data_IF_446808797346
#
_entry.id   IF_446808797346
#
_cell.length_a   1.000
_cell.length_b   1.000
_cell.length_c   1.000
_cell.angle_alpha   90.00
_cell.angle_beta   90.00
_cell.angle_gamma   90.00
#
_symmetry.space_group_name_H-M   'P 1'
#
loop_
_entity.id
_entity.type
_entity.pdbx_description
1 polymer ?
#
# COMPACT_ATOMS: atom_id res chain seq x y z
N UNK A 1 4.72 -1.45 -8.39
CA UNK A 1 4.63 -1.69 -6.89
C UNK A 1 5.30 -0.51 -5.94
N UNK A 2 4.10 0.68 -5.01
CA UNK A 2 5.43 1.72 -4.30
C UNK A 2 6.47 1.68 -4.14
N UNK A 3 6.78 0.23 -3.16
CA UNK A 3 8.13 0.62 -2.62
C UNK A 3 9.64 0.05 -3.93
N UNK A 4 9.36 -0.40 -4.96
CA UNK A 4 10.03 -0.83 -6.14
C UNK A 4 9.79 0.72 -6.86
N UNK A 5 9.37 1.55 -7.03
CA UNK A 5 9.56 2.51 -7.54
C UNK A 5 9.41 3.91 -7.04
N UNK A 6 9.90 3.94 -5.54
CA UNK A 6 10.75 4.39 -4.55
C UNK A 6 12.30 4.34 -4.48
N UNK A 7 12.95 2.70 -5.35
CA UNK A 7 14.29 2.23 -5.27
C UNK A 7 14.50 1.90 -3.44
N UNK A 8 13.29 1.73 -2.57
CA UNK A 8 13.54 1.39 -1.56
C UNK A 8 13.71 -0.53 -1.45
N UNK A 9 14.73 -0.56 -0.36
CA UNK A 9 14.73 -2.08 -0.15
C UNK A 9 13.73 -2.62 1.20
N UNK A 10 13.30 -3.89 0.86
CA UNK A 10 12.11 -4.49 1.93
C UNK A 10 12.69 -3.89 3.37
N UNK A 11 13.35 -4.11 3.75
CA UNK A 11 14.60 -3.99 4.80
C UNK A 11 14.40 -2.25 5.38
N UNK A 12 14.50 -1.86 4.13
CA UNK A 12 14.75 -0.13 4.75
C UNK A 12 13.25 0.07 4.92
N UNK A 13 12.48 -0.03 4.04
CA UNK A 13 11.11 0.08 4.62
C UNK A 13 10.07 -0.31 5.81
N UNK A 14 10.30 -1.30 6.15
CA UNK A 14 10.20 -2.50 7.52
C UNK A 14 10.67 -1.94 8.54
N UNK A 15 12.10 -1.30 8.56
CA UNK A 15 12.52 -0.71 9.97
C UNK A 15 11.76 0.50 10.08
N UNK A 16 12.03 1.44 9.01
CA UNK A 16 11.45 2.41 9.05
C UNK A 16 9.62 2.10 9.38
N UNK A 17 8.53 1.58 9.04
CA UNK A 17 7.79 1.56 9.53
C UNK A 17 7.83 0.51 10.93
N UNK A 18 8.57 0.42 11.38
CA UNK A 18 8.62 -0.69 12.78
C UNK A 18 7.70 -1.78 12.50
N UNK A 19 8.09 -2.70 11.60
CA UNK A 19 7.71 -3.86 10.80
C UNK A 19 8.84 -4.98 10.63
N UNK A 20 8.86 -6.11 11.44
CA UNK A 20 9.42 -7.22 10.69
C UNK A 20 9.56 -7.25 8.82
N UNK A 21 10.74 -7.59 8.14
CA UNK A 21 10.65 -7.52 6.56
C UNK A 21 9.83 -8.71 6.21
N UNK A 22 10.05 -9.69 7.22
CA UNK A 22 8.93 -10.56 6.96
C UNK A 22 7.40 -10.72 6.71
N UNK A 23 7.16 -9.73 7.74
CA UNK A 23 5.98 -9.13 8.10
C UNK A 23 4.97 -8.66 6.63
N UNK A 24 6.22 -7.35 6.46
CA UNK A 24 6.17 -6.46 5.28
C UNK A 24 6.07 -7.26 4.32
N UNK A 25 7.07 -8.15 4.17
CA UNK A 25 7.02 -9.34 2.50
C UNK A 25 5.48 -9.98 2.45
N UNK A 26 4.46 -10.56 3.64
CA UNK A 26 3.44 -11.28 3.34
C UNK A 26 2.30 -10.15 3.07
N UNK A 27 2.59 -8.73 3.59
CA UNK A 27 1.53 -7.85 3.04
C UNK A 27 1.64 -7.74 1.58
N UNK A 28 2.89 -7.31 1.00
CA UNK A 28 2.77 -7.00 -0.32
C UNK A 28 2.51 -8.37 -1.35
N UNK A 29 1.86 -9.17 -0.73
CA UNK A 29 1.88 -10.21 -1.58
C UNK A 29 0.45 -11.25 -1.23
N UNK A 30 -0.67 -10.15 -0.38
CA UNK A 30 -1.99 -10.08 0.24
C UNK A 30 -2.24 -11.40 0.73
N UNK A 31 -0.94 -11.86 1.24
CA UNK A 31 -0.94 -13.33 2.93
C UNK A 31 -1.80 -12.54 4.10
N UNK A 32 -1.23 -11.35 3.62
CA UNK A 32 -1.56 -10.75 5.41
C UNK A 32 -2.23 -9.22 4.87
N UNK A 33 -3.14 -9.08 6.04
CA UNK A 33 -4.13 -7.69 6.07
C UNK A 33 -3.31 -6.91 7.11
N UNK A 34 -3.25 -5.50 6.66
CA UNK A 34 -2.55 -4.05 6.88
C UNK A 34 -3.64 -3.50 7.75
N UNK A 35 -3.23 -3.04 9.16
CA UNK A 35 -4.07 -2.22 9.86
C UNK A 35 -3.94 -0.91 9.31
N UNK A 36 -5.20 -0.14 9.58
CA UNK A 36 -4.72 1.52 9.04
C UNK A 36 -3.76 2.43 10.12
N UNK A 37 -3.28 1.57 11.06
CA UNK A 37 -2.08 2.28 11.55
C UNK A 37 -0.81 2.11 10.86
N UNK A 38 -0.98 0.87 10.68
CA UNK A 38 0.57 -0.10 9.47
C UNK A 38 0.17 0.57 8.47
N UNK A 39 -0.76 0.79 7.61
CA UNK A 39 -0.92 1.49 6.30
C UNK A 39 -0.11 3.08 6.20
N UNK A 40 -0.62 3.76 7.90
CA UNK A 40 0.10 4.83 7.69
C UNK A 40 1.83 5.10 7.98
N UNK A 41 2.08 3.79 8.77
CA UNK A 41 3.63 3.79 8.85
C UNK A 41 4.20 3.52 7.60
N UNK A 42 3.68 2.80 6.75
CA UNK A 42 4.51 2.35 5.47
C UNK A 42 3.87 2.99 4.73
N UNK A 43 3.01 4.33 4.43
CA UNK A 43 3.23 5.42 3.45
C UNK A 43 4.24 6.59 3.79
N UNK A 44 4.20 6.81 5.42
CA UNK A 44 5.44 7.86 6.00
C UNK A 44 6.96 6.67 5.51
N UNK A 45 7.04 5.42 5.69
CA UNK A 45 8.02 4.98 5.42
C UNK A 45 8.54 5.07 3.87
N UNK A 46 7.84 4.99 3.12
CA UNK A 46 7.74 4.94 1.18
C UNK A 46 7.92 7.08 1.16
N UNK A 47 7.45 7.87 1.68
CA UNK A 47 7.42 9.06 1.57
C UNK A 47 5.94 9.16 0.44
N UNK A 48 5.17 8.42 0.56
CA UNK A 48 3.86 8.53 0.17
C UNK A 48 2.40 8.92 0.73
N UNK A 49 1.56 9.71 0.16
CA UNK A 49 0.07 9.78 0.50
C UNK A 49 -0.29 8.91 1.35
N UNK A 50 -1.03 8.62 2.05
CA UNK A 50 -2.21 7.05 2.19
C UNK A 50 -3.13 6.93 1.30
N UNK A 51 -3.32 7.61 0.68
CA UNK A 51 -4.19 8.15 -0.29
C UNK A 51 -3.74 7.64 -1.99
N UNK A 52 -2.77 7.53 -1.99
CA UNK A 52 -2.19 7.20 -2.97
C UNK A 52 -1.94 5.14 -3.06
N UNK A 53 -1.79 4.86 -1.96
CA UNK A 53 -1.58 3.66 -1.32
C UNK A 53 -2.65 2.89 -1.66
N UNK A 54 -4.07 3.73 -1.02
CA UNK A 54 -5.39 3.12 -1.42
C UNK A 54 -5.75 2.83 -2.64
N UNK A 55 -5.71 4.41 -3.31
CA UNK A 55 -5.91 3.97 -5.08
C UNK A 55 -5.07 3.09 -5.45
N UNK A 56 -3.81 2.83 -5.50
CA UNK A 56 -3.18 1.20 -6.63
C UNK A 56 -4.16 0.43 -5.62
N UNK A 57 -4.00 -0.09 -4.40
CA UNK A 57 -4.60 -0.75 -4.05
C UNK A 57 -5.83 -1.26 -4.84
N UNK A 58 -6.54 -0.13 -4.85
CA UNK A 58 -8.34 -0.47 -5.23
C UNK A 58 -7.93 -0.33 -6.88
N UNK A 59 -7.14 -0.40 -7.52
CA UNK A 59 -6.75 -0.21 -8.82
C UNK A 59 -6.38 -1.95 -9.25
N UNK A 60 -5.39 -2.52 -7.97
CA UNK A 60 -5.53 -3.90 -8.21
C UNK A 60 -6.72 -4.96 -7.86
N UNK A 61 -7.13 -4.54 -7.23
CA UNK A 61 -8.49 -5.31 -6.59
C UNK A 61 -9.47 -5.12 -7.60
N UNK A 62 -9.89 -3.99 -8.11
CA UNK A 62 -10.73 -3.88 -9.05
C UNK A 62 -10.40 -5.17 -10.25
N UNK A 63 -11.67 -5.91 -10.40
CA UNK A 63 -11.71 -6.95 -11.93
C UNK A 63 -11.63 -5.90 -12.39
N UNK A 64 -11.29 -6.14 -13.93
CA UNK A 64 -11.40 -5.43 -15.33
C UNK A 64 -12.66 -5.22 -15.64
N UNK A 65 -13.13 -4.02 -16.04
CA UNK A 65 -14.69 -3.70 -15.86
C UNK A 65 -15.40 -2.88 -15.14
N UNK A 66 -14.82 -2.85 -13.72
CA UNK A 66 -15.94 -2.10 -12.54
C UNK A 66 -15.24 -0.71 -13.13
N UNK A 67 -15.29 0.24 -13.68
CA UNK A 67 -15.39 1.38 -13.61
C UNK A 67 -16.75 1.78 -12.63
N UNK A 68 -16.38 1.86 -11.38
CA UNK A 68 -17.57 3.24 -10.64
C UNK A 68 -17.51 4.40 -11.08
N UNK A 69 -18.60 4.92 -11.39
CA UNK A 69 -18.82 5.77 -11.67
C UNK A 69 -18.71 6.75 -10.74
N UNK A 70 -17.98 7.79 -10.36
CA UNK A 70 -17.82 8.68 -9.44
C UNK A 70 -19.17 9.19 -8.72
N UNK A 71 -19.05 8.84 -7.20
CA UNK A 71 -20.14 9.74 -6.61
C UNK A 71 -20.01 10.97 -5.86
N UNK A 72 -19.72 11.64 -7.25
CA UNK A 72 -19.75 13.47 -7.00
C UNK A 72 -20.51 13.92 -8.05
N UNK A 73 -21.33 12.80 -8.93
CA UNK A 73 -22.43 13.32 -10.08
C UNK A 73 -23.49 13.39 -9.13
N UNK A 74 -23.51 14.65 -8.01
CA UNK A 74 -25.01 14.78 -7.51
C UNK A 74 -24.88 16.50 -7.46
#
# INVERSE_FOLDING_TARGET
>A
GLRGESGRTLRDVADTARVSPGYLSEIERGRKEASSELLASISSALNVSLGEILIRAALEVSPPGTFTEPVLAA
#
